data_IF_328457890381
#
_entry.id   IF_328457890381
#
_cell.length_a   1.000
_cell.length_b   1.000
_cell.length_c   1.000
_cell.angle_alpha   90.00
_cell.angle_beta   90.00
_cell.angle_gamma   90.00
#
_symmetry.space_group_name_H-M   'P 1'
#
loop_
_entity.id
_entity.type
_entity.pdbx_description
1 polymer ?
#
# COMPACT_ATOMS: atom_id res chain seq x y z
N UNK A 1 -10.86 61.94 -6.63
CA UNK A 1 -10.17 61.39 -5.13
C UNK A 1 -10.47 59.64 -5.25
N UNK A 2 -9.06 59.50 -5.40
CA UNK A 2 -8.90 58.03 -5.41
C UNK A 2 -9.46 57.30 -4.28
N UNK A 3 -10.56 56.68 -3.70
CA UNK A 3 -11.01 55.80 -2.77
C UNK A 3 -10.07 54.51 -2.58
N UNK A 4 -8.72 54.50 -1.49
CA UNK A 4 -8.25 53.65 -1.82
C UNK A 4 -8.80 52.49 -0.67
N UNK A 5 -9.32 51.52 -1.08
CA UNK A 5 -9.87 50.52 -0.52
C UNK A 5 -9.26 49.82 0.11
N UNK A 6 -8.91 49.92 1.21
CA UNK A 6 -7.82 48.97 2.06
C UNK A 6 -8.37 47.57 2.62
N UNK A 7 -8.02 46.52 2.97
CA UNK A 7 -8.19 45.60 3.69
C UNK A 7 -8.45 45.85 5.18
N UNK A 8 -9.62 45.90 5.60
CA UNK A 8 -9.31 45.88 7.44
C UNK A 8 -8.94 45.03 8.25
N UNK A 9 -7.96 44.92 9.46
CA UNK A 9 -7.46 44.47 10.49
C UNK A 9 -8.69 43.29 10.32
N UNK A 10 -9.52 43.69 10.63
CA UNK A 10 -10.87 42.57 11.46
C UNK A 10 -11.50 41.65 10.51
N UNK A 11 -11.26 41.98 9.15
CA UNK A 11 -11.44 41.21 7.50
C UNK A 11 -10.23 40.26 7.96
N UNK A 12 -8.93 40.26 7.88
CA UNK A 12 -8.12 39.28 8.20
C UNK A 12 -8.43 38.51 9.41
N UNK A 13 -8.84 39.10 10.56
CA UNK A 13 -9.12 38.54 11.46
C UNK A 13 -10.39 37.14 11.59
N UNK A 14 -11.15 37.74 11.00
CA UNK A 14 -12.42 36.64 10.55
C UNK A 14 -11.83 35.55 9.58
N UNK A 15 -11.67 36.08 8.88
CA UNK A 15 -10.75 34.81 7.21
C UNK A 15 -9.62 34.03 8.27
N UNK A 16 -8.70 34.25 9.05
CA UNK A 16 -8.09 33.23 9.85
C UNK A 16 -8.45 32.17 10.35
N UNK A 17 -9.93 32.77 11.20
CA UNK A 17 -10.74 31.98 12.32
C UNK A 17 -11.18 31.04 11.71
N UNK A 18 -12.38 31.69 10.39
CA UNK A 18 -12.92 30.27 9.80
C UNK A 18 -11.72 29.61 9.19
N UNK A 19 -10.89 30.10 8.53
CA UNK A 19 -10.04 28.56 8.20
C UNK A 19 -9.49 27.95 9.13
N UNK A 20 -9.11 28.77 10.38
CA UNK A 20 -8.36 27.63 11.54
C UNK A 20 -9.59 26.13 12.00
N UNK A 21 -10.75 26.84 11.87
CA UNK A 21 -12.09 25.87 11.75
C UNK A 21 -11.92 24.87 10.79
N UNK A 22 -11.94 25.34 10.09
CA UNK A 22 -11.95 24.37 8.72
C UNK A 22 -10.86 23.43 8.26
N UNK A 23 -9.21 23.76 8.64
CA UNK A 23 -8.27 23.03 8.78
C UNK A 23 -8.42 22.02 9.93
N UNK A 24 -8.77 22.31 11.03
CA UNK A 24 -9.29 21.43 12.32
C UNK A 24 -9.67 20.54 12.24
N UNK A 25 -11.01 20.21 11.21
CA UNK A 25 -11.69 19.42 11.06
C UNK A 25 -11.33 18.95 9.80
N UNK A 26 -10.75 18.89 8.39
CA UNK A 26 -10.33 18.81 7.17
C UNK A 26 -9.03 17.83 7.30
N UNK A 27 -8.05 18.53 7.89
CA UNK A 27 -6.77 17.63 8.14
C UNK A 27 -6.91 16.08 8.43
N UNK A 28 -7.50 15.54 9.62
CA UNK A 28 -7.46 14.22 9.39
C UNK A 28 -8.17 13.60 9.19
N UNK A 29 -9.18 14.00 7.81
CA UNK A 29 -10.10 13.69 6.57
C UNK A 29 -9.38 13.36 5.71
N UNK A 30 -8.32 14.57 5.53
CA UNK A 30 -7.57 14.61 4.49
C UNK A 30 -6.68 13.26 4.40
N UNK A 31 -5.68 13.07 5.53
CA UNK A 31 -4.57 11.99 6.24
C UNK A 31 -5.10 10.34 6.01
N UNK A 32 -6.30 10.77 6.36
CA UNK A 32 -6.92 9.48 6.24
C UNK A 32 -7.35 8.81 4.57
N UNK A 33 -7.41 9.96 4.09
CA UNK A 33 -7.96 9.70 3.01
C UNK A 33 -6.87 9.07 1.92
N UNK A 34 -5.76 9.83 2.17
CA UNK A 34 -4.14 9.45 1.91
C UNK A 34 -3.49 7.95 1.95
N UNK A 35 -3.95 7.82 3.44
CA UNK A 35 -3.57 6.24 3.90
C UNK A 35 -4.68 5.44 3.49
N UNK A 36 -5.63 5.35 2.76
CA UNK A 36 -7.02 4.75 2.24
C UNK A 36 -6.03 4.17 0.30
N UNK A 37 -5.97 5.61 0.20
CA UNK A 37 -5.35 5.33 -1.47
C UNK A 37 -3.76 4.72 -1.29
N UNK A 38 -3.20 4.84 -0.38
CA UNK A 38 -2.14 4.13 -0.40
C UNK A 38 -2.48 2.46 -0.22
N UNK A 39 -3.43 2.47 0.12
CA UNK A 39 -3.82 0.84 0.96
C UNK A 39 -4.40 0.37 -0.43
N UNK A 40 -5.46 0.75 -0.90
CA UNK A 40 -5.60 0.36 -2.54
C UNK A 40 -5.02 0.13 -3.19
N UNK A 41 -3.64 1.10 -3.46
CA UNK A 41 -2.89 0.58 -4.32
C UNK A 41 -1.28 -0.61 -3.96
N UNK A 42 -1.46 -0.88 -2.64
CA UNK A 42 -1.06 -2.13 -2.28
C UNK A 42 -2.05 -2.94 -2.35
N UNK A 43 -3.00 -3.14 -2.36
CA UNK A 43 -4.49 -4.48 -2.31
C UNK A 43 -3.76 -4.50 -3.90
N UNK A 44 -3.80 -3.92 -5.20
CA UNK A 44 -3.65 -3.73 -6.18
C UNK A 44 -2.35 -4.72 -6.68
N UNK A 45 -1.12 -4.51 -5.54
CA UNK A 45 -0.18 -5.30 -5.96
C UNK A 45 -0.08 -6.71 -5.44
N UNK A 46 -0.75 -6.41 -4.51
CA UNK A 46 -0.98 -7.42 -3.51
C UNK A 46 -1.90 -8.91 -4.62
N UNK A 47 -3.13 -8.11 -5.14
CA UNK A 47 -3.32 -9.11 -5.65
C UNK A 47 -2.63 -10.39 -7.21
N UNK A 48 -1.81 -8.77 -7.64
CA UNK A 48 -0.55 -9.15 -8.71
C UNK A 48 0.43 -10.26 -8.04
N UNK A 49 0.81 -9.84 -6.99
CA UNK A 49 1.61 -11.13 -6.62
C UNK A 49 0.89 -12.49 -5.81
N UNK A 50 -0.24 -12.05 -5.53
CA UNK A 50 -1.33 -13.33 -5.48
C UNK A 50 -1.63 -14.21 -6.31
N UNK A 51 -1.75 -13.62 -7.37
CA UNK A 51 -2.02 -14.31 -9.10
C UNK A 51 -0.52 -15.34 -9.59
N UNK A 52 0.46 -14.36 -9.39
CA UNK A 52 1.82 -14.90 -9.77
C UNK A 52 2.49 -15.64 -9.16
N UNK A 53 2.18 -15.56 -7.85
CA UNK A 53 2.29 -17.38 -7.14
C UNK A 53 1.67 -18.34 -7.39
N UNK A 54 0.04 -18.08 -7.87
CA UNK A 54 -0.34 -18.96 -8.37
C UNK A 54 -0.22 -20.03 -9.76
N UNK A 55 0.33 -18.78 -10.70
CA UNK A 55 0.86 -19.19 -11.77
C UNK A 55 2.34 -20.06 -11.56
N UNK A 56 3.44 -19.60 -10.68
CA UNK A 56 4.34 -20.08 -10.33
C UNK A 56 4.29 -21.94 -9.55
N UNK A 57 3.24 -21.66 -9.04
CA UNK A 57 2.99 -23.14 -8.73
C UNK A 57 2.06 -24.01 -9.34
N UNK A 58 1.51 -23.40 -10.78
CA UNK A 58 0.85 -24.24 -11.80
C UNK A 58 2.50 -25.17 -12.26
N UNK A 59 3.39 -24.07 -12.73
CA UNK A 59 4.58 -24.45 -13.17
C UNK A 59 5.65 -25.37 -12.37
N UNK A 60 5.47 -25.16 -10.95
CA UNK A 60 6.37 -25.98 -10.03
C UNK A 60 5.10 -26.61 -9.13
N UNK A 61 4.79 -28.03 -9.58
CA UNK A 61 3.54 -28.71 -8.57
C UNK A 61 4.08 -29.23 -7.26
N UNK A 62 3.56 -28.59 -6.21
CA UNK A 62 3.96 -29.06 -5.25
C UNK A 62 4.84 -28.29 -4.28
N UNK A 63 5.47 -27.20 -4.98
CA UNK A 63 6.71 -26.43 -4.58
C UNK A 63 5.77 -25.40 -3.65
N UNK A 64 6.75 -24.43 -2.57
CA UNK A 64 6.28 -23.61 -1.64
C UNK A 64 6.80 -22.54 -1.94
N UNK A 65 6.69 -21.18 -2.25
CA UNK A 65 7.57 -19.73 -1.78
C UNK A 65 7.20 -19.52 -0.72
N UNK A 66 8.09 -18.99 0.34
CA UNK A 66 7.88 -17.89 1.12
C UNK A 66 8.86 -16.96 1.45
N UNK A 67 8.56 -15.61 1.69
CA UNK A 67 9.46 -14.80 1.61
C UNK A 67 9.11 -13.26 1.31
N UNK A 68 10.04 -12.21 1.78
CA UNK A 68 9.25 -11.03 1.12
C UNK A 68 10.04 -10.51 0.11
N UNK A 69 8.84 -9.74 -1.03
CA UNK A 69 9.52 -9.07 -1.86
C UNK A 69 10.23 -7.83 -1.73
N UNK A 70 11.52 -7.87 -2.03
CA UNK A 70 12.20 -6.43 -1.63
C UNK A 70 13.08 -5.95 -3.20
N UNK A 71 13.44 -5.13 -2.89
CA UNK A 71 14.65 -4.45 -3.93
C UNK A 71 15.73 -5.60 -4.03
N UNK A 72 16.16 -6.29 -3.57
CA UNK A 72 17.26 -7.01 -3.44
C UNK A 72 16.74 -8.48 -4.37
N UNK A 73 15.38 -8.48 -4.57
CA UNK A 73 15.03 -9.41 -5.68
C UNK A 73 15.12 -8.98 -7.34
N UNK A 74 15.60 -7.74 -7.58
CA UNK A 74 15.76 -7.18 -8.79
C UNK A 74 17.11 -7.37 -9.24
N UNK A 75 17.91 -7.67 -8.54
CA UNK A 75 19.44 -7.97 -8.68
C UNK A 75 19.72 -9.74 -8.71
N UNK A 76 18.80 -10.80 -8.32
CA UNK A 76 19.03 -11.81 -8.18
C UNK A 76 18.74 -12.70 -9.21
N UNK A 77 19.10 -13.53 -10.01
CA UNK A 77 19.08 -14.42 -10.90
C UNK A 77 17.69 -15.48 -10.38
N UNK A 78 16.99 -16.19 -11.44
CA UNK A 78 16.15 -17.24 -10.98
C UNK A 78 16.80 -18.18 -10.35
N UNK A 79 17.77 -18.79 -10.74
CA UNK A 79 18.70 -20.32 -10.09
C UNK A 79 18.86 -19.71 -8.52
N UNK A 80 19.34 -18.52 -8.20
CA UNK A 80 19.96 -18.59 -6.88
C UNK A 80 18.90 -17.73 -6.34
N UNK A 81 17.20 -17.55 -6.61
CA UNK A 81 16.28 -16.38 -6.13
C UNK A 81 15.57 -17.87 -5.04
N UNK A 82 15.57 -17.39 -3.81
CA UNK A 82 14.47 -17.97 -2.65
C UNK A 82 13.41 -17.34 -2.28
N UNK A 83 12.26 -17.98 -1.57
CA UNK A 83 11.25 -17.28 -1.39
C UNK A 83 10.42 -16.38 -2.43
N UNK A 84 9.75 -15.20 -1.75
CA UNK A 84 9.08 -14.45 -2.49
C UNK A 84 10.25 -13.71 -3.90
N UNK A 85 11.50 -13.43 -3.91
CA UNK A 85 12.00 -13.21 -4.64
C UNK A 85 12.25 -13.69 -5.62
N UNK A 86 11.83 -15.45 -6.15
CA UNK A 86 11.24 -16.12 -6.93
C UNK A 86 10.80 -15.74 -8.13
N UNK A 87 9.61 -15.39 -7.69
CA UNK A 87 8.57 -14.24 -8.51
C UNK A 87 9.40 -13.15 -9.75
N UNK A 88 10.08 -12.14 -9.18
CA UNK A 88 10.44 -11.32 -9.45
C UNK A 88 11.85 -11.97 -10.16
N UNK A 89 12.38 -12.79 -9.80
CA UNK A 89 14.00 -13.16 -10.86
C UNK A 89 13.46 -13.97 -11.60
N UNK A 90 12.61 -14.84 -11.81
CA UNK A 90 12.26 -15.99 -12.80
C UNK A 90 11.01 -15.11 -13.83
N UNK A 91 10.75 -13.80 -13.53
CA UNK A 91 10.02 -13.20 -14.32
C UNK A 91 8.28 -13.62 -14.72
N UNK A 92 8.00 -13.81 -13.10
CA UNK A 92 6.34 -14.01 -13.02
C UNK A 92 6.00 -12.90 -12.82
N UNK A 93 6.96 -11.97 -12.34
CA UNK A 93 6.52 -10.26 -11.89
C UNK A 93 7.65 -9.61 -12.72
N UNK A 94 7.10 -8.38 -12.87
CA UNK A 94 8.07 -7.17 -13.21
C UNK A 94 9.09 -6.77 -11.97
N UNK A 95 10.00 -6.00 -12.41
CA UNK A 95 11.45 -5.79 -11.52
C UNK A 95 10.54 -4.20 -11.29
N UNK A 96 10.60 -3.91 -10.35
CA UNK A 96 10.19 -2.95 -9.92
C UNK A 96 10.89 -1.94 -8.40
N UNK A 97 10.51 -0.95 -7.79
CA UNK A 97 11.11 -0.73 -6.64
C UNK A 97 10.13 -0.97 -5.72
N UNK A 98 10.14 -2.28 -5.22
CA UNK A 98 9.45 -2.69 -3.86
C UNK A 98 9.52 -1.95 -2.44
N UNK A 99 10.85 -1.36 -2.18
CA UNK A 99 10.97 -0.22 -1.25
C UNK A 99 10.30 0.98 -0.70
N UNK A 100 10.08 1.27 -2.25
CA UNK A 100 9.64 2.94 -2.05
C UNK A 100 8.27 3.04 -1.67
N UNK A 101 7.15 2.05 -1.57
CA UNK A 101 5.89 1.79 -0.97
C UNK A 101 5.87 1.73 0.78
N UNK A 102 4.68 2.53 1.01
CA UNK A 102 5.00 2.38 2.15
C UNK A 102 4.33 1.32 2.47
N UNK A 103 4.37 0.28 1.86
CA UNK A 103 3.96 -1.69 2.34
C UNK A 103 4.58 -2.12 1.48
N UNK A 104 5.09 -3.57 2.83
CA UNK A 104 5.78 -4.39 2.21
C UNK A 104 4.92 -5.79 1.94
N UNK A 105 5.55 -6.37 1.58
CA UNK A 105 5.14 -7.26 0.41
C UNK A 105 6.02 -8.67 0.79
N UNK A 106 4.78 -9.55 0.96
CA UNK A 106 5.72 -10.97 1.40
C UNK A 106 4.27 -11.79 0.44
N UNK A 107 5.22 -13.02 0.53
CA UNK A 107 4.69 -14.12 -0.28
C UNK A 107 4.36 -15.41 0.27
N UNK A 108 3.51 -16.34 -0.11
CA UNK A 108 3.60 -17.60 0.75
C UNK A 108 3.14 -17.72 2.12
N UNK A 109 3.17 -18.91 2.42
CA UNK A 109 3.13 -19.24 3.86
C UNK A 109 1.49 -20.03 4.23
N UNK A 110 0.38 -19.62 4.85
CA UNK A 110 -0.61 -19.94 4.84
C UNK A 110 -1.63 -19.08 4.07
N UNK A 111 -1.23 -18.47 2.99
CA UNK A 111 -2.15 -17.90 1.71
C UNK A 111 -1.23 -17.93 0.91
N UNK A 112 -1.64 -17.30 -0.43
CA UNK A 112 -0.70 -16.70 -1.84
C UNK A 112 -0.17 -15.48 -1.27
N UNK A 113 -0.51 -14.48 -0.78
CA UNK A 113 0.39 -13.13 -0.69
C UNK A 113 -0.22 -12.41 0.76
N UNK A 114 0.77 -11.35 1.51
CA UNK A 114 0.18 -10.48 2.49
C UNK A 114 1.11 -9.57 2.16
N UNK A 115 0.20 -8.33 2.56
CA UNK A 115 0.75 -6.96 2.44
C UNK A 115 0.87 -6.20 3.57
N UNK A 116 1.22 -5.38 4.13
CA UNK A 116 2.03 -4.92 5.43
C UNK A 116 2.74 -3.58 5.52
N UNK A 117 1.67 -2.88 6.36
CA UNK A 117 2.12 -1.47 6.75
C UNK A 117 4.03 -1.40 6.87
N UNK A 118 4.87 -0.83 6.10
CA UNK A 118 6.22 -0.40 6.28
C UNK A 118 6.11 0.65 7.71
N UNK A 119 6.37 0.71 8.37
CA UNK A 119 6.91 1.79 9.35
C UNK A 119 5.81 2.85 9.81
N UNK A 120 4.76 2.18 10.50
CA UNK A 120 3.19 3.17 10.42
C UNK A 120 3.76 3.70 12.06
N UNK A 121 2.86 5.13 12.63
CA UNK A 121 2.40 4.82 13.49
C UNK A 121 0.92 5.07 14.16
N UNK A 122 0.74 4.82 15.01
CA UNK A 122 -0.82 5.02 15.43
C UNK A 122 -1.49 4.32 14.39
N UNK A 123 -3.11 4.90 14.25
CA UNK A 123 -4.11 3.92 13.66
C UNK A 123 -3.66 3.19 12.70
N UNK A 124 -2.95 3.48 11.26
CA UNK A 124 -2.43 2.53 10.53
C UNK A 124 -1.24 2.21 10.54
N UNK A 125 -0.88 1.61 11.34
CA UNK A 125 0.38 0.85 11.92
C UNK A 125 -0.10 -0.70 11.87
N UNK A 126 -1.00 -0.89 11.83
CA UNK A 126 -1.80 -2.50 12.04
C UNK A 126 -2.66 -2.87 10.53
N UNK A 127 -2.22 -1.66 9.65
CA UNK A 127 -3.27 -2.32 8.03
C UNK A 127 -2.26 -2.83 7.42
N UNK A 128 -2.96 -3.83 7.00
CA UNK A 128 -2.61 -4.48 5.85
C UNK A 128 -3.81 -5.49 4.81
N UNK A 129 -3.21 -6.27 4.94
CA UNK A 129 -4.16 -7.68 3.52
C UNK A 129 -4.07 -8.91 3.63
N UNK A 130 -4.86 -9.94 3.81
CA UNK A 130 -4.13 -11.28 3.28
C UNK A 130 -4.49 -11.61 1.98
N UNK A 131 -4.23 -12.45 1.03
CA UNK A 131 -4.69 -12.78 -0.30
C UNK A 131 -4.89 -14.21 -0.10
N UNK A 132 -5.69 -15.25 0.00
CA UNK A 132 -6.12 -16.80 0.10
C UNK A 132 -6.00 -17.12 -1.59
N UNK A 133 -5.64 -18.12 -1.42
CA UNK A 133 -4.90 -19.32 -2.74
C UNK A 133 -6.31 -19.38 -3.57
N UNK A 134 -7.69 -18.65 -3.21
CA UNK A 134 -8.49 -18.78 -4.52
C UNK A 134 -8.77 -16.89 -4.78
N UNK A 135 -7.84 -16.15 -4.69
CA UNK A 135 -8.00 -14.55 -4.97
C UNK A 135 -8.68 -14.03 -4.01
N UNK A 136 -9.49 -14.13 -2.64
CA UNK A 136 -9.92 -13.47 -1.63
C UNK A 136 -9.06 -12.64 -1.35
N UNK A 137 -9.66 -11.35 -1.08
CA UNK A 137 -8.52 -10.40 0.20
C UNK A 137 -9.43 -10.32 0.94
N UNK A 138 -8.85 -9.96 2.38
CA UNK A 138 -8.93 -10.32 3.25
C UNK A 138 -8.27 -8.83 4.45
N UNK A 139 -9.05 -7.74 4.80
CA UNK A 139 -8.40 -6.57 5.46
C UNK A 139 -7.88 -7.01 6.99
N UNK A 140 -6.93 -6.67 7.34
CA UNK A 140 -6.38 -6.99 8.63
C UNK A 140 -6.57 -5.54 9.74
N UNK A 141 -6.51 -5.56 11.01
CA UNK A 141 -6.23 -4.79 11.91
C UNK A 141 -7.68 -3.45 11.49
N UNK A 142 -7.39 -2.34 11.69
CA UNK A 142 -8.81 -1.37 10.58
C UNK A 142 -8.63 -0.99 9.41
N UNK A 143 -8.09 -1.97 8.71
CA UNK A 143 -7.69 -1.48 7.23
C UNK A 143 -9.11 -1.23 6.37
N UNK A 144 -9.00 -0.23 5.45
CA UNK A 144 -10.60 0.04 4.91
C UNK A 144 -10.73 -1.63 4.58
N UNK A 145 -12.19 -2.22 3.49
CA UNK A 145 -12.10 -3.45 3.15
C UNK A 145 -11.53 -3.66 1.75
N UNK A 146 -11.59 -4.56 1.19
CA UNK A 146 -10.63 -4.76 0.16
C UNK A 146 -11.29 -4.12 -1.03
N UNK A 147 -10.87 -3.23 -2.35
CA UNK A 147 -11.44 -3.08 -3.13
C UNK A 147 -12.14 -4.30 -3.91
N UNK A 148 -13.30 -4.21 -4.72
CA UNK A 148 -14.00 -5.30 -4.93
C UNK A 148 -13.32 -4.38 -6.90
N UNK A 149 -12.36 -5.20 -7.30
CA UNK A 149 -12.65 -5.21 -9.16
C UNK A 149 -13.21 -6.00 -9.82
#
# INVERSE_FOLDING_TARGET
MKIRNGFTLIEMVVVVLIIGILASIGLPYYYKTIEASKASDAVSIGHLLANTYRMWQVDNPGGSLSGYVTNACNGVTCASASGGCKLVACNYVAKQDWNAGSYTFYVGGAGSASVRRNGGTGEYASWGYDFNNIGACTPVGTAPICPRF
#
